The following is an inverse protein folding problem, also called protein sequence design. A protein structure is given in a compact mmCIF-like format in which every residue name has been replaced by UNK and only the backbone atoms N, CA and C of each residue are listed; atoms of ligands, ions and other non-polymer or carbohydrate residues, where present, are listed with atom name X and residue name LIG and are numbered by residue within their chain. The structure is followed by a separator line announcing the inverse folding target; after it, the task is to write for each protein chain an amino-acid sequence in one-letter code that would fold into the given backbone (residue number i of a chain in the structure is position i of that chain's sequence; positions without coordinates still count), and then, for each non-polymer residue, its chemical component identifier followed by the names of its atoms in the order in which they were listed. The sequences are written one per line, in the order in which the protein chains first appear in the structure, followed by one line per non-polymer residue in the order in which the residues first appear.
data_IF_496111717067
#
_entry.id   IF_496111717067
#
_cell.length_a   1.000
_cell.length_b   1.000
_cell.length_c   1.000
_cell.angle_alpha   90.00
_cell.angle_beta   90.00
_cell.angle_gamma   90.00
#
_symmetry.space_group_name_H-M   'P 1'
#
loop_
_entity.id
_entity.type
_entity.pdbx_description
1 polymer ?
#
# COMPACT_ATOMS: atom_id res chain seq x y z
N UNK A 1 -13.76 -48.42 0.81
CA UNK A 1 -12.94 -47.95 1.74
C UNK A 1 -12.78 -47.21 1.27
N UNK A 2 -12.87 -46.04 1.33
CA UNK A 2 -12.22 -44.73 1.18
C UNK A 2 -11.87 -44.16 2.02
N UNK A 3 -10.14 -43.97 2.54
CA UNK A 3 -9.67 -43.04 2.98
C UNK A 3 -9.43 -41.68 2.87
N UNK A 4 -10.50 -41.19 4.02
CA UNK A 4 -10.29 -39.15 3.85
C UNK A 4 -8.74 -38.92 4.37
N UNK A 5 -7.83 -38.61 3.79
CA UNK A 5 -7.09 -37.64 4.33
C UNK A 5 -6.87 -36.45 4.40
N UNK A 6 -7.36 -36.17 5.73
CA UNK A 6 -7.60 -35.04 5.66
C UNK A 6 -5.96 -34.01 6.36
N UNK A 7 -6.11 -33.04 5.13
CA UNK A 7 -4.90 -31.98 5.05
C UNK A 7 -5.36 -31.20 6.38
N UNK A 8 -4.32 -31.39 7.59
CA UNK A 8 -4.53 -30.28 8.73
C UNK A 8 -3.95 -29.08 8.32
N UNK A 9 -4.58 -28.44 8.35
CA UNK A 9 -4.25 -26.69 7.97
C UNK A 9 -3.57 -26.57 9.05
N UNK A 10 -2.65 -26.71 9.65
CA UNK A 10 -1.28 -25.91 10.61
C UNK A 10 -1.75 -24.15 10.56
N UNK A 11 -2.80 -23.64 11.28
CA UNK A 11 -3.26 -22.56 11.48
C UNK A 11 -2.19 -21.98 12.54
N UNK A 12 -1.74 -21.15 11.51
CA UNK A 12 -0.62 -20.23 12.41
C UNK A 12 -1.07 -19.25 13.48
N UNK A 13 -0.38 -19.93 14.77
CA UNK A 13 -0.96 -19.48 16.19
C UNK A 13 -1.34 -18.09 16.13
N UNK A 14 -2.39 -17.34 15.94
CA UNK A 14 -2.49 -15.96 16.35
C UNK A 14 -1.56 -15.31 17.24
N UNK A 15 -0.42 -14.32 16.67
CA UNK A 15 -0.15 -13.92 18.08
C UNK A 15 -0.55 -13.21 19.46
N UNK A 16 0.27 -13.62 20.26
CA UNK A 16 -0.17 -13.08 21.29
C UNK A 16 -0.30 -12.11 21.67
N UNK A 17 -1.20 -11.20 21.88
CA UNK A 17 -1.83 -9.69 22.29
C UNK A 17 -0.65 -9.34 23.18
N UNK A 18 0.23 -8.32 22.41
CA UNK A 18 1.52 -8.11 22.90
C UNK A 18 0.87 -6.70 24.04
N UNK A 19 1.56 -6.88 25.18
CA UNK A 19 1.31 -5.49 26.33
C UNK A 19 1.87 -4.35 25.65
N UNK A 20 1.26 -3.45 26.09
CA UNK A 20 1.56 -2.18 25.56
C UNK A 20 3.00 -2.22 26.26
N UNK A 21 3.85 -1.22 25.35
CA UNK A 21 4.97 -1.33 25.81
C UNK A 21 5.94 -0.09 26.49
N UNK A 22 6.43 0.19 27.26
CA UNK A 22 7.14 1.32 27.39
C UNK A 22 8.53 1.57 26.67
N UNK A 23 8.98 3.06 27.09
CA UNK A 23 10.28 3.45 26.27
C UNK A 23 11.23 3.95 27.45
N UNK A 24 12.57 3.75 27.20
CA UNK A 24 13.72 4.02 27.65
C UNK A 24 12.78 5.97 28.17
N UNK A 25 12.58 6.42 27.24
CA UNK A 25 12.22 7.98 27.25
C UNK A 25 11.21 7.91 28.04
N UNK A 26 10.08 7.21 28.14
CA UNK A 26 8.57 7.48 28.60
C UNK A 26 8.73 7.19 29.68
N UNK A 27 9.79 6.26 30.25
CA UNK A 27 10.36 5.69 31.61
C UNK A 27 11.19 7.06 32.68
N UNK A 28 12.01 7.59 31.70
CA UNK A 28 12.49 8.67 32.37
C UNK A 28 12.05 9.76 32.52
N UNK A 29 10.61 10.30 31.92
CA UNK A 29 10.05 11.53 31.87
C UNK A 29 8.83 11.02 33.04
N UNK A 30 8.17 9.71 33.13
CA UNK A 30 7.58 8.91 34.68
C UNK A 30 8.58 9.33 35.64
N UNK A 31 9.63 8.95 35.84
CA UNK A 31 10.92 9.43 36.90
C UNK A 31 11.05 11.07 37.22
N UNK A 32 10.84 11.39 36.04
CA UNK A 32 10.86 13.20 36.41
C UNK A 32 9.99 13.51 37.14
N UNK A 33 8.78 13.22 36.37
CA UNK A 33 7.50 13.85 36.94
C UNK A 33 6.70 13.17 38.43
N UNK A 34 7.27 12.20 38.98
CA UNK A 34 7.76 11.37 40.08
C UNK A 34 8.41 12.46 41.41
N UNK A 35 9.60 12.86 40.64
CA UNK A 35 10.48 13.86 41.31
C UNK A 35 9.78 15.21 41.35
N UNK A 36 9.53 15.65 40.11
CA UNK A 36 8.72 16.68 39.69
C UNK A 36 7.50 17.19 38.91
N UNK A 37 6.49 17.30 39.91
CA UNK A 37 5.19 17.02 39.26
C UNK A 37 4.68 17.99 38.19
N UNK A 38 5.89 19.19 38.43
CA UNK A 38 5.29 20.39 37.35
C UNK A 38 6.89 20.39 36.28
N UNK A 39 7.21 19.39 35.76
CA UNK A 39 8.06 19.51 34.98
C UNK A 39 7.39 19.06 33.07
N UNK A 40 5.88 18.98 33.27
CA UNK A 40 5.68 18.68 32.00
C UNK A 40 6.16 19.46 30.81
N UNK A 41 6.66 20.53 31.16
CA UNK A 41 7.39 21.52 29.82
C UNK A 41 8.51 21.22 29.22
N UNK A 42 9.25 20.68 30.12
CA UNK A 42 10.82 20.29 30.09
C UNK A 42 10.61 18.72 29.99
N UNK A 43 9.62 18.05 29.97
CA UNK A 43 8.98 16.83 29.19
C UNK A 43 8.83 16.64 27.76
N UNK A 44 8.11 17.33 27.34
CA UNK A 44 7.65 17.74 26.13
C UNK A 44 8.51 18.80 25.31
N UNK A 45 9.25 19.56 25.83
CA UNK A 45 10.57 20.02 25.21
C UNK A 45 11.73 18.46 24.82
N UNK A 46 11.91 17.83 25.89
CA UNK A 46 12.90 17.22 25.82
C UNK A 46 12.70 15.93 24.56
N UNK A 47 10.85 15.46 24.69
CA UNK A 47 10.45 14.29 23.71
C UNK A 47 10.56 15.08 22.38
N UNK A 48 9.88 16.26 22.52
CA UNK A 48 10.07 17.15 20.97
C UNK A 48 11.46 17.00 20.38
N UNK A 49 12.60 17.49 21.27
CA UNK A 49 13.56 17.52 20.87
C UNK A 49 14.31 16.39 19.84
N UNK A 50 14.12 14.96 20.69
CA UNK A 50 14.47 14.08 20.00
C UNK A 50 13.91 13.94 18.50
N UNK A 51 13.04 14.32 18.32
CA UNK A 51 11.97 13.92 17.14
C UNK A 51 10.86 12.85 17.52
N UNK A 52 9.88 13.32 17.11
CA UNK A 52 8.63 12.46 17.09
C UNK A 52 8.14 11.95 15.78
N UNK A 53 7.64 10.80 15.11
CA UNK A 53 7.37 9.44 16.76
C UNK A 53 9.01 9.40 17.40
N UNK A 54 9.20 9.04 18.12
CA UNK A 54 10.66 8.91 18.80
C UNK A 54 10.80 7.72 18.58
N UNK A 55 11.45 7.04 17.96
CA UNK A 55 12.52 5.68 17.59
C UNK A 55 13.58 4.87 18.17
N UNK A 56 13.56 4.00 18.93
CA UNK A 56 14.24 3.57 19.63
C UNK A 56 14.39 2.18 19.20
N UNK A 57 15.87 1.68 19.40
CA UNK A 57 16.48 0.41 19.23
C UNK A 57 15.41 -0.71 20.18
N UNK A 58 14.79 -1.89 19.52
CA UNK A 58 14.70 -2.45 20.25
C UNK A 58 15.28 -3.46 21.36
N UNK A 59 15.46 -3.90 22.24
CA UNK A 59 16.25 -3.95 23.12
C UNK A 59 16.76 -5.82 23.52
N UNK A 60 15.70 -6.67 22.18
CA UNK A 60 16.66 -7.80 21.74
C UNK A 60 16.54 -8.27 20.88
N UNK A 61 15.44 -7.53 19.81
CA UNK A 61 15.52 -7.87 18.43
C UNK A 61 15.65 -7.10 17.53
N UNK A 62 16.65 -7.20 16.13
CA UNK A 62 17.58 -6.14 15.81
C UNK A 62 16.49 -6.37 15.16
N UNK A 63 15.52 -7.20 14.45
CA UNK A 63 14.31 -6.67 13.15
C UNK A 63 13.62 -5.52 13.82
N UNK A 64 13.25 -5.36 14.65
CA UNK A 64 12.46 -4.42 15.46
C UNK A 64 12.81 -2.92 15.88
N UNK A 65 12.14 -1.82 16.06
CA UNK A 65 12.25 -0.61 16.53
C UNK A 65 11.18 -0.58 17.95
N UNK A 66 11.23 0.06 18.40
CA UNK A 66 10.79 0.53 19.46
C UNK A 66 9.92 2.39 18.78
N UNK A 67 9.04 2.30 19.15
CA UNK A 67 8.21 3.82 18.45
C UNK A 67 7.57 4.05 19.05
N UNK A 68 7.54 5.27 19.91
CA UNK A 68 6.96 5.76 20.65
C UNK A 68 5.94 7.51 20.12
N UNK A 69 5.06 7.33 19.71
CA UNK A 69 3.95 8.21 19.65
C UNK A 69 3.44 8.52 20.98
N UNK A 70 3.46 10.22 20.48
CA UNK A 70 3.71 11.29 21.77
C UNK A 70 2.06 12.52 21.29
N UNK A 71 1.33 12.77 21.97
CA UNK A 71 0.59 13.91 22.12
C UNK A 71 0.14 14.55 22.89
N UNK A 72 0.64 16.06 22.80
CA UNK A 72 0.20 16.85 23.97
C UNK A 72 -1.93 17.48 23.93
N UNK A 73 -1.99 17.17 24.72
CA UNK A 73 -3.68 17.80 24.68
C UNK A 73 -3.43 19.07 25.27
N UNK A 74 -4.81 20.23 25.16
CA UNK A 74 -5.15 21.16 25.59
C UNK A 74 -6.36 20.54 26.38
N UNK A 75 -6.91 21.67 26.82
CA UNK A 75 -8.09 21.82 28.07
C UNK A 75 -9.35 21.13 27.01
N UNK A 76 -10.26 20.14 27.97
CA UNK A 76 -11.43 19.76 26.85
C UNK A 76 -10.82 17.79 26.35
N UNK A 77 -9.84 17.80 25.93
CA UNK A 77 -9.01 16.58 25.80
C UNK A 77 -9.37 15.31 26.73
N UNK A 78 -10.54 14.42 26.30
CA UNK A 78 -10.65 13.15 27.67
C UNK A 78 -9.98 12.48 27.29
N UNK A 79 -10.04 12.21 25.53
CA UNK A 79 -8.41 10.72 25.31
C UNK A 79 -8.37 10.91 24.48
N UNK A 80 -7.42 10.15 23.64
CA UNK A 80 -6.32 10.23 22.64
C UNK A 80 -6.00 8.62 22.43
N UNK A 81 -6.52 8.29 21.09
CA UNK A 81 -6.04 7.43 20.06
C UNK A 81 -5.30 6.92 19.13
N UNK A 82 -4.39 6.10 18.72
CA UNK A 82 -3.41 5.97 17.47
C UNK A 82 -4.15 5.33 16.60
N UNK A 83 -4.75 5.63 15.27
CA UNK A 83 -5.25 4.89 14.40
C UNK A 83 -4.21 4.84 12.98
N UNK A 84 -3.56 3.27 12.56
CA UNK A 84 -2.58 3.26 12.08
C UNK A 84 -2.47 1.68 12.10
N UNK A 85 -2.29 1.38 10.60
CA UNK A 85 -1.62 -0.46 10.65
C UNK A 85 -0.84 -0.90 11.34
N UNK A 86 -0.13 0.08 11.73
CA UNK A 86 1.03 -0.52 13.42
C UNK A 86 0.50 -1.16 14.56
N UNK A 87 -1.35 -0.73 14.52
CA UNK A 87 -2.19 -1.46 16.13
C UNK A 87 -2.75 -2.98 15.33
N UNK A 88 -2.30 -3.58 14.15
CA UNK A 88 -2.26 -4.73 13.85
C UNK A 88 -1.84 -5.97 15.09
N UNK A 89 -0.77 -6.04 15.60
CA UNK A 89 -0.52 -7.00 16.20
C UNK A 89 -0.92 -6.90 17.98
N UNK A 90 -1.66 -5.33 18.06
CA UNK A 90 -1.95 -5.17 19.39
C UNK A 90 -3.54 -5.50 19.40
N UNK A 91 -4.37 -5.84 18.28
CA UNK A 91 -5.84 -5.54 17.80
C UNK A 91 -5.90 -7.44 18.67
N UNK A 92 -6.92 -7.37 19.20
CA UNK A 92 -8.00 -8.41 19.42
C UNK A 92 -9.30 -9.32 19.20
N UNK A 93 -9.06 -10.08 18.69
CA UNK A 93 -10.39 -10.68 17.85
C UNK A 93 -10.63 -10.08 16.24
N UNK A 94 -12.18 -10.45 16.29
CA UNK A 94 -12.70 -9.77 14.80
C UNK A 94 -12.79 -8.33 14.68
N UNK A 95 -11.70 -7.44 13.84
CA UNK A 95 -12.51 -5.99 14.12
C UNK A 95 -13.80 -5.77 13.34
N UNK A 96 -15.02 -5.68 14.46
CA UNK A 96 -16.29 -5.35 13.40
C UNK A 96 -16.91 -3.91 13.36
N UNK A 97 -15.97 -2.86 14.15
CA UNK A 97 -15.89 -1.36 14.54
C UNK A 97 -14.47 -1.26 14.17
N UNK A 98 -13.99 -0.36 12.94
CA UNK A 98 -12.39 -0.05 13.03
C UNK A 98 -11.78 0.88 13.26
N UNK A 99 -12.85 2.13 13.64
CA UNK A 99 -12.70 2.87 14.36
C UNK A 99 -12.19 2.77 16.00
N UNK A 100 -13.20 1.88 16.47
CA UNK A 100 -13.37 1.54 17.47
C UNK A 100 -12.19 0.13 18.13
N UNK A 101 -12.31 -0.34 17.11
CA UNK A 101 -11.49 -1.94 17.56
C UNK A 101 -10.38 -1.67 16.99
N UNK A 102 -9.97 -1.26 15.89
CA UNK A 102 -8.56 -0.84 15.19
C UNK A 102 -7.87 -0.11 15.65
N UNK A 103 -8.32 0.77 16.39
CA UNK A 103 -7.00 2.12 16.94
C UNK A 103 -7.00 2.05 18.45
N UNK A 104 -5.98 2.39 19.34
CA UNK A 104 -5.23 1.91 20.54
C UNK A 104 -4.75 3.35 21.19
N UNK A 105 -5.73 3.56 22.39
CA UNK A 105 -6.06 4.27 23.16
C UNK A 105 -4.19 4.91 23.83
N UNK A 106 -3.73 6.04 23.99
CA UNK A 106 -2.62 6.63 24.21
C UNK A 106 -3.46 6.72 25.87
N UNK A 107 -2.15 6.33 26.59
CA UNK A 107 -2.06 6.54 28.45
C UNK A 107 -1.42 7.89 28.25
N UNK A 108 -2.11 8.29 29.34
CA UNK A 108 -1.39 9.93 29.86
C UNK A 108 -0.67 10.34 30.75
N UNK A 109 0.94 10.76 30.69
CA UNK A 109 1.87 10.51 31.54
C UNK A 109 1.08 11.22 32.63
N UNK A 110 0.76 10.40 33.77
CA UNK A 110 0.42 11.03 35.38
C UNK A 110 -0.71 12.16 35.25
N UNK A 111 -0.45 12.88 35.78
CA UNK A 111 -1.13 14.36 35.63
C UNK A 111 -1.12 15.25 34.61
N UNK A 112 -0.37 15.40 33.57
CA UNK A 112 -0.28 15.92 32.54
C UNK A 112 -1.04 16.21 31.39
N UNK A 113 -0.64 16.74 30.48
CA UNK A 113 -1.74 16.26 28.96
C UNK A 113 -0.76 15.79 28.25
N UNK A 114 0.31 15.26 28.27
CA UNK A 114 1.02 14.79 27.79
C UNK A 114 0.20 13.20 27.39
N UNK A 115 0.11 12.74 26.46
CA UNK A 115 -0.14 11.30 26.03
C UNK A 115 0.90 10.45 25.16
N UNK A 116 0.73 9.49 25.39
CA UNK A 116 1.95 8.37 24.89
C UNK A 116 1.60 6.90 24.73
N UNK A 117 1.85 6.23 23.46
CA UNK A 117 1.91 4.97 23.17
C UNK A 117 3.23 4.41 22.60
N UNK A 118 3.55 3.62 23.15
CA UNK A 118 4.98 2.50 22.45
C UNK A 118 4.00 1.43 22.05
N UNK A 119 4.69 1.22 20.81
CA UNK A 119 4.88 0.24 19.49
C UNK A 119 6.11 -0.30 19.32
N UNK A 120 5.95 -1.80 19.25
CA UNK A 120 7.41 -2.53 18.24
C UNK A 120 6.40 -2.65 17.03
N UNK A 121 7.75 -2.12 15.81
CA UNK A 121 7.20 -2.00 14.42
C UNK A 121 8.97 -2.67 13.60
N UNK A 122 8.35 -3.53 13.04
CA UNK A 122 9.57 -3.71 11.75
C UNK A 122 10.67 -2.76 11.05
N UNK A 123 11.89 -2.89 11.48
CA UNK A 123 12.40 -1.73 11.64
C UNK A 123 13.02 -0.96 10.19
N UNK A 124 12.16 -1.53 9.26
CA UNK A 124 11.71 -0.90 7.96
C UNK A 124 10.21 -0.76 7.47
N UNK A 125 9.62 -0.76 8.05
CA UNK A 125 8.07 -0.46 8.32
C UNK A 125 7.99 1.01 7.55
N UNK A 126 6.85 0.99 6.52
CA UNK A 126 6.41 2.29 6.24
C UNK A 126 4.79 2.35 6.49
N UNK A 127 4.12 3.12 7.12
CA UNK A 127 2.98 3.03 7.76
C UNK A 127 2.32 4.85 7.62
N UNK A 128 0.79 4.98 7.41
CA UNK A 128 0.35 5.94 7.83
C UNK A 128 -0.37 5.82 9.40
N UNK A 129 -0.41 7.13 10.15
CA UNK A 129 -1.46 7.07 11.15
C UNK A 129 -1.88 8.93 11.27
N UNK A 130 -2.53 8.54 12.61
CA UNK A 130 -3.16 9.59 12.59
C UNK A 130 -3.63 9.58 14.55
N UNK A 131 -3.57 10.59 14.94
CA UNK A 131 -4.16 10.41 16.17
C UNK A 131 -5.78 10.86 16.16
N UNK A 132 -6.72 10.21 16.98
CA UNK A 132 -7.89 10.59 16.78
C UNK A 132 -8.17 10.88 18.30
N UNK A 133 -8.53 12.08 18.48
CA UNK A 133 -8.83 13.21 19.53
C UNK A 133 -10.17 13.06 19.86
N UNK A 134 -10.44 12.70 21.22
CA UNK A 134 -12.17 12.67 21.96
C UNK A 134 -12.26 14.06 22.62
N UNK A 135 -12.99 14.86 22.54
CA UNK A 135 -13.29 15.67 22.97
C UNK A 135 -14.79 15.77 23.57
N UNK A 136 -15.28 15.57 24.92
CA UNK A 136 -16.61 15.17 24.89
C UNK A 136 -17.05 14.40 23.83
N UNK A 137 -18.27 14.89 23.32
CA UNK A 137 -18.98 13.57 21.84
C UNK A 137 -17.93 13.63 20.85
N UNK A 138 -17.38 14.44 20.58
CA UNK A 138 -16.44 14.62 19.32
C UNK A 138 -15.18 13.54 19.07
N UNK A 139 -14.90 13.28 18.28
CA UNK A 139 -13.72 12.35 17.77
C UNK A 139 -13.46 13.36 16.52
N UNK A 140 -12.37 13.42 16.42
CA UNK A 140 -11.65 14.32 15.30
C UNK A 140 -10.02 13.87 15.25
N UNK A 141 -10.25 13.47 13.69
CA UNK A 141 -9.05 13.03 13.33
C UNK A 141 -8.05 13.97 13.07
N UNK A 142 -6.84 13.71 13.42
CA UNK A 142 -5.42 14.91 13.17
C UNK A 142 -4.35 14.21 12.77
N UNK A 143 -3.57 14.89 12.05
CA UNK A 143 -2.34 14.34 11.43
C UNK A 143 -1.39 14.89 12.67
N UNK A 144 -0.25 14.23 12.83
CA UNK A 144 0.37 14.79 14.15
C UNK A 144 1.49 15.89 13.61
N UNK A 145 1.46 17.04 14.25
CA UNK A 145 1.71 18.48 13.56
C UNK A 145 3.41 18.55 13.74
N UNK A 146 3.92 17.90 14.89
CA UNK A 146 5.06 17.67 14.56
C UNK A 146 6.11 16.59 14.05
N UNK A 147 5.26 15.62 13.22
CA UNK A 147 6.04 15.08 12.09
C UNK A 147 6.09 16.04 10.79
N UNK A 148 6.91 16.21 10.13
CA UNK A 148 7.11 16.70 9.49
C UNK A 148 6.25 15.75 7.48
N UNK A 149 6.65 14.73 8.02
CA UNK A 149 6.43 13.63 6.96
C UNK A 149 4.73 13.51 7.01
N UNK A 150 3.85 14.02 5.57
CA UNK A 150 2.84 13.51 5.57
C UNK A 150 2.17 13.31 3.98
N UNK A 151 1.03 12.85 4.04
CA UNK A 151 0.97 12.46 2.48
C UNK A 151 -0.06 13.10 2.29
N UNK A 152 0.36 13.48 1.10
CA UNK A 152 -0.36 15.03 0.28
C UNK A 152 -1.50 14.64 -0.09
N UNK A 153 -2.20 15.70 0.07
CA UNK A 153 -3.60 16.16 -0.49
C UNK A 153 -4.83 16.26 0.79
N UNK A 154 -5.48 15.84 1.00
CA UNK A 154 -6.41 15.95 1.95
C UNK A 154 -6.08 15.04 3.38
N UNK A 155 -5.60 15.74 4.17
CA UNK A 155 -5.15 15.21 5.08
C UNK A 155 -4.86 15.14 6.68
N UNK A 156 -5.18 14.54 7.44
CA UNK A 156 -5.29 14.28 8.98
C UNK A 156 -3.98 12.83 8.95
N UNK A 157 -3.13 12.48 8.18
CA UNK A 157 -1.91 11.53 8.26
C UNK A 157 -1.43 11.85 8.04
N UNK A 158 0.37 11.82 8.65
CA UNK A 158 1.52 11.35 9.18
C UNK A 158 2.00 10.27 8.55
N UNK A 159 3.59 10.25 8.27
CA UNK A 159 4.04 8.65 7.23
C UNK A 159 4.93 8.64 8.70
N UNK A 160 5.34 7.15 8.81
CA UNK A 160 6.00 6.79 10.05
C UNK A 160 6.99 6.00 8.73
N UNK A 161 8.15 6.72 8.29
CA UNK A 161 8.52 5.60 7.76
C UNK A 161 10.46 5.20 8.08
N UNK A 162 10.57 3.92 9.02
CA UNK A 162 11.70 3.08 9.25
C UNK A 162 12.55 2.84 8.28
N UNK A 163 13.54 3.41 8.19
CA UNK A 163 14.89 2.94 7.30
C UNK A 163 15.15 1.45 7.21
N UNK A 164 15.96 0.99 5.90
CA UNK A 164 16.19 1.53 4.70
C UNK A 164 15.42 1.95 3.76
N UNK A 165 14.52 2.29 3.46
CA UNK A 165 13.42 2.42 2.57
C UNK A 165 12.74 3.66 2.20
N UNK A 166 13.36 4.73 3.40
CA UNK A 166 13.21 5.79 3.14
C UNK A 166 14.61 6.58 2.44
N UNK A 167 15.16 5.94 2.03
CA UNK A 167 17.12 6.06 1.27
C UNK A 167 16.41 5.47 0.14
N UNK A 168 15.46 4.54 -0.40
CA UNK A 168 14.92 4.20 -2.03
C UNK A 168 14.86 5.46 -2.80
N UNK A 169 15.39 5.70 -3.78
CA UNK A 169 15.60 7.18 -4.48
C UNK A 169 14.58 7.18 -5.45
N UNK A 170 13.77 5.73 -5.06
CA UNK A 170 12.55 5.71 -6.36
C UNK A 170 11.58 6.22 -5.91
N UNK A 171 10.84 6.20 -4.17
CA UNK A 171 10.32 6.74 -3.57
C UNK A 171 10.86 8.14 -3.21
N UNK A 172 11.34 9.14 -3.37
CA UNK A 172 12.06 10.33 -3.07
C UNK A 172 10.64 11.28 -3.92
N UNK A 173 10.16 12.08 -3.20
CA UNK A 173 9.59 13.11 -3.30
C UNK A 173 10.57 13.99 -4.98
N UNK A 174 9.36 14.16 -6.08
CA UNK A 174 10.30 15.15 -7.17
C UNK A 174 10.22 16.43 -6.65
N UNK A 175 11.25 17.28 -6.92
CA UNK A 175 11.53 19.17 -6.29
C UNK A 175 10.03 19.68 -7.48
N UNK A 176 9.54 20.37 -6.84
CA UNK A 176 8.37 21.03 -7.34
C UNK A 176 8.62 21.78 -9.07
N UNK A 177 9.67 22.36 -9.73
CA UNK A 177 10.48 22.72 -10.44
C UNK A 177 10.66 21.63 -11.69
N UNK A 178 11.36 20.30 -10.75
CA UNK A 178 11.63 19.09 -11.90
C UNK A 178 10.06 18.51 -12.10
N UNK A 179 9.01 18.54 -11.85
CA UNK A 179 7.71 18.54 -12.17
C UNK A 179 7.15 17.79 -13.41
N UNK A 180 7.08 16.93 -14.33
CA UNK A 180 6.44 17.11 -15.48
C UNK A 180 4.79 17.26 -15.57
N UNK A 181 4.49 18.11 -16.78
CA UNK A 181 3.09 18.53 -17.01
C UNK A 181 1.96 16.94 -16.99
N UNK A 182 1.29 17.00 -16.17
CA UNK A 182 -0.38 16.45 -16.58
C UNK A 182 -0.80 16.94 -17.51
N UNK A 183 -1.14 15.49 -18.63
CA UNK A 183 -1.88 16.32 -19.63
C UNK A 183 -3.36 15.08 -19.23
N UNK A 184 -4.87 16.22 -18.78
CA UNK A 184 -5.54 15.59 -19.02
C UNK A 184 -6.44 15.41 -20.38
N UNK A 185 -6.53 14.32 -19.71
CA UNK A 185 -7.48 13.52 -21.29
C UNK A 185 -8.90 12.68 -20.66
N UNK A 186 -10.19 12.86 -21.49
CA UNK A 186 -11.43 12.48 -21.13
C UNK A 186 -11.92 11.32 -22.60
N UNK A 187 -11.79 10.21 -21.84
CA UNK A 187 -12.60 8.94 -22.69
C UNK A 187 -14.09 8.74 -22.55
N UNK A 188 -14.65 9.24 -23.53
CA UNK A 188 -16.72 8.50 -23.13
C UNK A 188 -16.52 6.92 -23.42
N UNK A 189 -16.77 6.58 -22.34
CA UNK A 189 -16.68 4.87 -22.21
C UNK A 189 -17.94 4.76 -22.73
N UNK A 190 -17.99 3.53 -23.44
CA UNK A 190 -19.73 3.32 -24.07
C UNK A 190 -19.84 1.79 -22.85
N UNK A 191 -18.80 1.16 -22.33
CA UNK A 191 -18.59 0.25 -21.97
C UNK A 191 -19.72 0.57 -20.76
N UNK A 192 -18.80 1.64 -20.09
CA UNK A 192 -18.82 2.29 -18.68
C UNK A 192 -19.92 3.16 -18.03
N UNK A 193 -20.26 3.32 -19.61
CA UNK A 193 -21.43 4.47 -20.11
C UNK A 193 -21.35 5.87 -18.89
N UNK A 194 -20.21 6.31 -18.94
CA UNK A 194 -19.65 7.47 -18.72
C UNK A 194 -18.26 7.68 -19.22
N UNK A 195 -18.26 9.29 -19.09
CA UNK A 195 -16.61 9.75 -19.83
C UNK A 195 -15.48 9.31 -18.73
N UNK A 196 -14.81 8.57 -18.77
CA UNK A 196 -13.87 8.38 -17.57
C UNK A 196 -12.66 9.28 -17.61
N UNK A 197 -12.00 9.90 -16.72
CA UNK A 197 -11.27 11.06 -16.69
C UNK A 197 -9.58 10.29 -16.53
N UNK A 198 -8.65 10.94 -17.06
CA UNK A 198 -7.21 10.09 -17.54
C UNK A 198 -6.84 11.49 -16.95
N UNK A 199 -5.16 10.85 -16.26
CA UNK A 199 -4.27 11.98 -16.33
C UNK A 199 -3.14 11.36 -16.94
N UNK A 200 -2.43 11.67 -18.10
CA UNK A 200 -0.90 11.63 -18.91
C UNK A 200 -0.05 12.25 -18.53
N UNK A 201 1.16 11.37 -17.86
CA UNK A 201 2.32 11.87 -17.94
C UNK A 201 3.67 11.05 -19.06
N UNK A 202 4.17 11.84 -19.85
CA UNK A 202 4.78 10.90 -20.88
C UNK A 202 6.41 11.57 -19.91
N UNK A 203 6.84 10.14 -19.37
CA UNK A 203 8.34 10.42 -18.02
C UNK A 203 9.29 10.34 -19.50
N UNK A 204 10.22 11.76 -18.77
CA UNK A 204 11.66 11.32 -19.58
C UNK A 204 11.56 11.62 -21.22
N UNK A 205 10.37 11.96 -21.40
CA UNK A 205 10.17 12.04 -23.22
C UNK A 205 9.77 10.71 -24.03
N UNK A 206 8.88 10.25 -22.97
CA UNK A 206 8.38 8.45 -23.81
C UNK A 206 7.96 8.63 -25.50
N UNK A 207 8.50 7.34 -25.84
CA UNK A 207 8.28 7.88 -27.47
C UNK A 207 7.11 6.43 -27.61
N UNK A 208 6.39 6.37 -28.77
CA UNK A 208 4.81 6.01 -29.52
C UNK A 208 5.27 4.44 -28.24
N UNK A 209 6.66 4.07 -28.51
CA UNK A 209 6.50 2.69 -28.09
C UNK A 209 6.76 2.29 -26.52
N UNK A 210 7.37 2.97 -25.96
CA UNK A 210 6.95 3.10 -24.57
C UNK A 210 6.44 2.89 -23.78
N UNK A 211 6.67 1.78 -22.46
CA UNK A 211 6.22 0.92 -21.82
C UNK A 211 4.72 2.34 -21.39
N UNK A 212 3.75 1.64 -21.07
CA UNK A 212 2.16 2.59 -20.54
C UNK A 212 2.10 1.93 -19.43
N UNK A 213 2.34 2.26 -18.57
CA UNK A 213 1.69 2.09 -17.05
C UNK A 213 0.42 2.90 -16.33
N UNK A 214 -0.52 2.06 -16.29
CA UNK A 214 -2.28 2.04 -16.20
C UNK A 214 -2.08 2.09 -14.91
N UNK A 215 -2.59 3.29 -14.09
CA UNK A 215 -2.86 2.69 -12.52
C UNK A 215 -4.17 3.36 -11.86
N UNK A 216 -4.97 2.71 -11.10
CA UNK A 216 -6.33 3.03 -11.14
C UNK A 216 -6.54 3.59 -9.84
N UNK A 217 -7.38 4.91 -9.45
CA UNK A 217 -7.24 5.77 -8.53
C UNK A 217 -6.41 7.32 -8.96
N UNK A 218 -6.66 8.00 -9.59
CA UNK A 218 -6.11 9.17 -10.13
C UNK A 218 -5.15 10.02 -8.63
N UNK A 219 -6.46 10.23 -7.78
CA UNK A 219 -6.47 10.73 -6.57
C UNK A 219 -5.47 10.40 -5.52
N UNK A 220 -5.61 8.64 -4.99
CA UNK A 220 -4.58 8.03 -4.94
C UNK A 220 -2.81 8.12 -5.38
N UNK A 221 -3.23 7.83 -6.74
CA UNK A 221 -1.51 7.88 -7.35
C UNK A 221 -1.14 9.46 -8.18
N UNK A 222 -1.80 10.06 -7.73
CA UNK A 222 -1.72 11.72 -8.80
C UNK A 222 -1.24 12.63 -7.55
N UNK A 223 -1.83 12.53 -6.40
CA UNK A 223 -1.89 13.25 -5.43
C UNK A 223 -1.13 12.58 -3.87
N UNK A 224 -1.47 11.71 -3.34
CA UNK A 224 -0.90 10.96 -2.21
C UNK A 224 0.39 10.55 -2.25
N UNK A 225 0.30 9.06 -3.34
CA UNK A 225 1.70 8.84 -3.42
C UNK A 225 1.75 8.59 -5.11
N UNK A 226 1.75 10.13 -6.04
CA UNK A 226 2.66 10.26 -6.99
C UNK A 226 3.22 9.17 -7.61
N UNK A 227 2.62 7.91 -8.77
CA UNK A 227 3.40 6.68 -9.60
C UNK A 227 4.19 7.79 -10.65
N UNK A 228 3.45 8.66 -10.84
CA UNK A 228 4.73 9.44 -11.89
C UNK A 228 6.02 9.78 -11.22
N UNK A 229 6.12 9.94 -10.31
CA UNK A 229 7.43 10.24 -9.51
C UNK A 229 8.20 9.36 -9.31
N UNK A 230 7.53 7.91 -8.89
CA UNK A 230 7.93 6.33 -8.54
C UNK A 230 8.72 6.18 -9.72
N UNK A 231 7.88 6.06 -11.51
CA UNK A 231 8.50 6.03 -12.83
C UNK A 231 9.27 7.12 -13.32
N UNK A 232 9.30 8.25 -12.54
CA UNK A 232 10.62 9.30 -13.01
C UNK A 232 11.69 8.59 -12.51
N UNK A 233 11.68 8.87 -11.20
CA UNK A 233 12.89 7.98 -10.02
C UNK A 233 13.68 6.54 -10.64
N UNK A 234 12.89 6.05 -10.79
CA UNK A 234 12.96 4.79 -11.29
C UNK A 234 14.12 4.54 -13.02
N UNK A 235 13.54 5.74 -14.34
CA UNK A 235 14.07 5.95 -15.12
C UNK A 235 15.54 6.84 -14.67
N UNK A 236 15.45 7.83 -13.88
CA UNK A 236 16.69 8.46 -13.45
C UNK A 236 17.45 7.58 -13.01
N UNK A 237 17.50 6.50 -12.63
CA UNK A 237 18.51 5.23 -12.49
C UNK A 237 18.92 4.55 -12.82
N UNK A 238 18.32 4.31 -14.56
CA UNK A 238 18.41 3.26 -15.10
C UNK A 238 17.56 2.07 -15.22
N UNK A 239 16.64 1.82 -14.17
CA UNK A 239 15.95 0.66 -13.53
C UNK A 239 15.25 0.58 -14.42
N UNK A 240 14.48 1.39 -14.86
CA UNK A 240 13.16 0.99 -16.18
C UNK A 240 13.49 2.11 -17.51
N UNK A 241 13.09 2.03 -18.40
CA UNK A 241 13.06 2.73 -19.81
C UNK A 241 12.12 3.83 -19.49
N UNK A 242 12.22 5.08 -20.18
CA UNK A 242 11.11 6.07 -20.45
C UNK A 242 9.65 5.46 -20.52
N UNK A 243 8.74 5.97 -19.42
CA UNK A 243 7.72 5.23 -19.78
C UNK A 243 6.38 6.34 -19.71
N UNK A 244 5.49 6.30 -20.25
CA UNK A 244 4.08 6.93 -19.89
C UNK A 244 3.46 6.23 -18.55
N UNK A 245 2.87 7.71 -18.08
CA UNK A 245 2.13 6.73 -17.02
C UNK A 245 0.61 7.55 -16.79
N UNK A 246 -0.74 6.36 -17.10
CA UNK A 246 -1.76 6.81 -17.56
C UNK A 246 -2.25 6.63 -15.64
N UNK A 247 -3.09 7.47 -14.96
CA UNK A 247 -3.48 7.73 -13.98
C UNK A 247 -5.49 7.23 -14.27
N UNK A 248 -5.83 6.51 -13.72
CA UNK A 248 -7.21 6.37 -14.42
C UNK A 248 -8.23 6.75 -13.07
N UNK A 249 -9.26 8.15 -13.36
CA UNK A 249 -10.24 8.01 -12.16
C UNK A 249 -10.73 7.01 -11.29
N UNK A 250 -11.46 6.96 -10.58
CA UNK A 250 -11.74 6.05 -9.47
C UNK A 250 -13.05 5.58 -10.45
N UNK A 251 -13.09 4.31 -10.87
CA UNK A 251 -13.94 3.55 -11.76
C UNK A 251 -15.05 3.04 -10.52
N UNK A 252 -15.79 3.79 -10.69
CA UNK A 252 -17.20 3.25 -9.03
C UNK A 252 -17.11 1.99 -8.33
N UNK A 253 -16.69 2.04 -6.95
CA UNK A 253 -16.76 0.69 -6.74
C UNK A 253 -18.02 -0.09 -6.50
N UNK A 254 -19.12 0.78 -6.54
CA UNK A 254 -20.38 0.24 -6.20
C UNK A 254 -20.79 -1.37 -6.89
N UNK A 255 -21.01 -2.23 -6.15
CA UNK A 255 -21.80 -3.36 -6.66
C UNK A 255 -20.72 -4.48 -7.43
N UNK A 256 -19.69 -5.35 -6.92
CA UNK A 256 -18.78 -5.65 -7.34
C UNK A 256 -18.53 -6.34 -8.62
N UNK A 257 -19.80 -7.39 -9.16
CA UNK A 257 -19.50 -8.54 -9.75
C UNK A 257 -19.73 -7.92 -11.30
N UNK A 258 -20.08 -7.42 -11.97
CA UNK A 258 -20.60 -7.07 -13.36
C UNK A 258 -19.50 -6.14 -13.71
N UNK A 259 -18.70 -5.23 -12.66
CA UNK A 259 -18.09 -3.86 -12.83
C UNK A 259 -16.43 -4.50 -13.02
N UNK A 260 -16.16 -5.45 -12.71
CA UNK A 260 -14.69 -5.73 -13.23
C UNK A 260 -14.70 -6.53 -14.21
N UNK A 261 -15.73 -6.77 -15.14
CA UNK A 261 -15.55 -7.78 -16.03
C UNK A 261 -16.11 -6.64 -17.30
N UNK A 262 -16.60 -5.51 -17.00
CA UNK A 262 -16.83 -4.56 -17.75
C UNK A 262 -15.71 -3.32 -17.56
N UNK A 263 -14.83 -3.28 -16.34
CA UNK A 263 -13.05 -2.98 -16.60
C UNK A 263 -12.51 -3.37 -17.30
N UNK A 264 -12.10 -5.19 -17.27
CA UNK A 264 -11.84 -5.39 -18.86
C UNK A 264 -12.01 -5.07 -19.35
N UNK A 265 -13.19 -5.47 -20.29
CA UNK A 265 -13.61 -4.89 -21.71
C UNK A 265 -13.38 -3.12 -21.88
N UNK A 266 -13.49 -2.48 -21.03
CA UNK A 266 -13.22 -1.12 -21.07
C UNK A 266 -11.28 -0.79 -21.24
N UNK A 267 -10.72 -1.49 -21.03
CA UNK A 267 -9.39 -1.62 -20.78
C UNK A 267 -8.98 -2.20 -22.16
N UNK A 268 -9.48 -3.51 -22.63
CA UNK A 268 -9.01 -3.99 -24.22
C UNK A 268 -9.92 -3.29 -25.75
N UNK A 269 -10.90 -2.91 -25.49
CA UNK A 269 -11.56 -2.57 -26.27
C UNK A 269 -12.12 -1.12 -26.50
N UNK A 270 -11.44 -0.31 -25.25
CA UNK A 270 -11.71 1.55 -25.12
C UNK A 270 -10.42 2.35 -24.68
N UNK A 271 -9.35 1.46 -23.81
CA UNK A 271 -9.00 2.48 -22.91
C UNK A 271 -7.16 2.46 -24.25
N UNK A 272 -7.14 0.86 -24.32
CA UNK A 272 -6.33 1.01 -25.19
C UNK A 272 -5.37 1.29 -26.66
N UNK A 273 -6.97 0.74 -27.39
CA UNK A 273 -7.08 1.39 -28.85
C UNK A 273 -7.18 3.34 -28.55
N UNK A 274 -7.52 3.89 -27.29
CA UNK A 274 -7.58 5.32 -27.27
C UNK A 274 -6.19 6.06 -26.97
N UNK A 275 -5.40 4.83 -26.08
CA UNK A 275 -4.20 5.55 -26.08
C UNK A 275 -3.43 5.12 -27.05
N UNK A 276 -3.09 4.05 -28.06
CA UNK A 276 -2.31 4.34 -29.47
C UNK A 276 -3.05 5.38 -30.56
N UNK A 277 -3.64 5.53 -30.60
CA UNK A 277 -4.24 6.87 -30.75
C UNK A 277 -3.51 7.95 -30.71
N UNK A 278 -3.28 8.09 -29.42
CA UNK A 278 -1.82 9.02 -29.07
C UNK A 278 -0.93 9.08 -29.01
N UNK A 279 0.06 8.21 -29.72
CA UNK A 279 0.98 7.49 -29.57
C UNK A 279 1.58 7.14 -28.34
N UNK A 280 0.91 6.19 -27.91
CA UNK A 280 1.21 5.47 -26.65
C UNK A 280 0.33 3.46 -26.55
N UNK A 281 1.52 3.61 -28.06
CA UNK A 281 0.71 2.15 -28.39
C UNK A 281 1.69 0.98 -27.52
N UNK A 282 2.96 1.48 -26.98
CA UNK A 282 3.65 0.50 -26.18
C UNK A 282 2.88 -0.55 -25.63
N UNK A 283 3.56 -1.64 -24.46
CA UNK A 283 2.64 -2.30 -23.43
C UNK A 283 2.01 -2.36 -22.56
N UNK A 284 1.40 -2.74 -22.51
CA UNK A 284 0.56 -1.82 -21.04
C UNK A 284 0.95 -2.74 -20.01
N UNK A 285 0.95 -1.90 -18.98
CA UNK A 285 1.54 -2.43 -17.49
C UNK A 285 0.39 -2.05 -16.12
N UNK A 286 -0.22 -2.93 -16.17
CA UNK A 286 -1.51 -2.39 -15.01
C UNK A 286 -1.23 -2.36 -13.47
N UNK A 287 -1.64 -1.49 -13.14
CA UNK A 287 -1.43 -1.17 -11.42
C UNK A 287 -2.33 -0.66 -10.52
N UNK A 288 -2.97 -1.31 -9.08
CA UNK A 288 -3.73 -1.05 -8.51
C UNK A 288 -3.85 -1.62 -7.34
N UNK A 289 -4.34 -0.75 -6.30
CA UNK A 289 -4.25 -1.38 -5.22
C UNK A 289 -5.57 -1.98 -4.31
N UNK A 290 -5.62 -3.04 -3.53
CA UNK A 290 -7.00 -3.42 -2.70
C UNK A 290 -7.59 -4.49 -4.38
N UNK A 291 -8.90 -3.52 -4.22
CA UNK A 291 -9.72 -3.94 -5.28
C UNK A 291 -9.48 -3.43 -6.93
N UNK A 292 -8.54 -2.71 -6.79
CA UNK A 292 -8.13 -1.78 -8.09
C UNK A 292 -7.05 -3.21 -8.03
N UNK A 293 -6.01 -3.77 -7.20
CA UNK A 293 -5.47 -4.56 -7.65
C UNK A 293 -5.66 -6.37 -8.29
N UNK A 294 -7.37 -6.25 -7.33
CA UNK A 294 -8.08 -7.38 -8.00
C UNK A 294 -8.54 -7.02 -9.65
N UNK A 295 -9.08 -5.93 -9.82
CA UNK A 295 -9.41 -5.60 -11.35
C UNK A 295 -8.18 -5.30 -12.53
N UNK A 296 -7.39 -4.84 -12.06
CA UNK A 296 -6.02 -5.32 -12.79
C UNK A 296 -5.15 -6.78 -13.10
N UNK A 297 -5.41 -7.05 -11.98
CA UNK A 297 -5.26 -8.70 -12.34
C UNK A 297 -6.23 -9.28 -13.18
N UNK A 298 -7.72 -8.72 -12.89
CA UNK A 298 -8.27 -9.45 -13.72
C UNK A 298 -8.47 -9.05 -15.43
N UNK A 299 -8.07 -7.54 -15.56
CA UNK A 299 -8.01 -7.13 -17.15
C UNK A 299 -7.38 -8.05 -17.97
N UNK A 300 -6.05 -8.04 -16.87
CA UNK A 300 -4.25 -8.27 -17.47
C UNK A 300 -5.02 -10.45 -17.93
N UNK A 301 -5.47 -10.84 -17.32
CA UNK A 301 -5.97 -12.16 -17.42
C UNK A 301 -7.30 -12.17 -18.92
N UNK A 302 -7.67 -11.15 -18.68
CA UNK A 302 -8.75 -11.05 -20.30
C UNK A 302 -8.33 -10.51 -21.28
N UNK A 303 -7.19 -10.00 -20.95
CA UNK A 303 -6.69 -9.17 -22.15
C UNK A 303 -4.94 -9.79 -22.54
N UNK A 304 -4.67 -10.82 -22.73
CA UNK A 304 -3.29 -10.96 -22.54
C UNK A 304 -2.49 -10.88 -23.91
N UNK A 305 -3.37 -10.56 -24.66
CA UNK A 305 -2.25 -9.73 -26.66
C UNK A 305 -2.52 -8.31 -26.23
N UNK A 306 -3.02 -7.36 -25.08
CA UNK A 306 -2.36 -6.19 -25.30
C UNK A 306 -1.99 -6.08 -24.03
N UNK A 307 -2.02 -6.54 -22.64
CA UNK A 307 -1.68 -6.32 -21.37
C UNK A 307 -0.32 -7.27 -21.15
N UNK A 308 1.00 -6.61 -20.71
CA UNK A 308 2.16 -7.45 -21.04
C UNK A 308 2.61 -8.03 -19.37
N UNK A 309 1.65 -6.98 -18.21
CA UNK A 309 1.40 -7.37 -17.11
C UNK A 309 1.14 -6.77 -15.89
N UNK A 310 0.75 -7.08 -14.56
CA UNK A 310 -0.36 -6.59 -13.61
C UNK A 310 0.69 -6.66 -12.74
N UNK A 311 0.62 -5.30 -11.41
CA UNK A 311 1.16 -5.47 -10.15
C UNK A 311 -0.23 -5.15 -9.60
N UNK A 312 -0.38 -6.28 -8.35
CA UNK A 312 -1.55 -6.24 -7.65
C UNK A 312 -0.82 -5.49 -6.35
N UNK A 313 -1.47 -4.65 -5.38
CA UNK A 313 -0.88 -4.47 -4.17
C UNK A 313 -2.25 -4.26 -3.25
N UNK A 314 -2.04 -5.53 -2.43
CA UNK A 314 -2.98 -5.89 -1.43
C UNK A 314 -4.02 -6.10 -2.06
N UNK A 315 -4.37 -7.07 -3.21
CA UNK A 315 -5.69 -7.49 -4.03
C UNK A 315 -6.55 -7.78 -3.24
N UNK A 316 -8.02 -7.69 -3.47
CA UNK A 316 -9.19 -7.98 -2.91
C UNK A 316 -9.39 -9.72 -3.18
N UNK A 317 -8.05 -10.11 -3.73
CA UNK A 317 -8.68 -11.69 -3.97
C UNK A 317 -9.46 -13.14 -3.19
N UNK A 318 -9.95 -12.11 -1.95
CA UNK A 318 -10.75 -13.10 -1.26
C UNK A 318 -12.00 -12.73 -1.65
N UNK A 319 -12.38 -11.67 -2.64
CA UNK A 319 -13.95 -11.83 -3.58
C UNK A 319 -14.29 -12.59 -4.69
N UNK A 320 -15.81 -12.77 -4.60
CA UNK A 320 -16.35 -13.25 -5.55
C UNK A 320 -17.79 -13.15 -5.77
N UNK A 321 -18.07 -13.22 -6.60
CA UNK A 321 -19.48 -13.09 -7.30
C UNK A 321 -20.61 -13.60 -6.35
N UNK A 322 -21.82 -12.85 -6.10
CA UNK A 322 -22.80 -13.62 -5.06
C UNK A 322 -23.15 -15.05 -5.72
N UNK A 323 -23.28 -15.67 -4.82
CA UNK A 323 -23.68 -17.09 -4.66
C UNK A 323 -22.36 -18.00 -5.37
N UNK A 324 -20.88 -17.03 -5.21
CA UNK A 324 -20.07 -18.01 -5.56
C UNK A 324 -18.72 -18.40 -4.44
N UNK A 325 -18.13 -19.08 -4.09
CA UNK A 325 -17.62 -19.42 -3.16
C UNK A 325 -16.00 -18.37 -3.02
N UNK A 326 -15.48 -17.96 -2.07
CA UNK A 326 -14.46 -16.96 -1.73
C UNK A 326 -13.10 -17.58 -3.18
N UNK A 327 -12.32 -16.50 -3.12
CA UNK A 327 -11.35 -16.48 -4.30
C UNK A 327 -11.37 -17.00 -5.52
N UNK A 328 -12.80 -16.61 -6.25
CA UNK A 328 -13.79 -17.15 -7.18
C UNK A 328 -12.50 -16.89 -8.43
N UNK A 329 -11.51 -15.88 -8.84
CA UNK A 329 -10.70 -15.12 -9.26
C UNK A 329 -9.40 -16.60 -9.52
N UNK A 330 -8.94 -16.83 -8.32
CA UNK A 330 -8.22 -18.09 -8.28
C UNK A 330 -8.18 -19.36 -8.97
N UNK A 331 -9.89 -19.69 -8.43
CA UNK A 331 -10.24 -20.88 -8.60
C UNK A 331 -10.86 -21.24 -10.25
N UNK A 332 -10.71 -20.03 -11.04
CA UNK A 332 -11.78 -20.34 -12.16
C UNK A 332 -10.39 -19.68 -13.51
N UNK A 333 -9.49 -19.95 -13.10
CA UNK A 333 -8.18 -19.38 -13.62
C UNK A 333 -8.17 -20.46 -14.83
N UNK A 334 -8.12 -19.78 -16.14
CA UNK A 334 -7.78 -20.70 -17.47
C UNK A 334 -5.99 -20.58 -17.55
N UNK A 335 -5.81 -21.76 -18.15
CA UNK A 335 -3.69 -21.82 -18.77
C UNK A 335 -3.41 -20.92 -19.51
N UNK A 336 -2.32 -20.29 -18.97
CA UNK A 336 -1.96 -19.56 -19.59
C UNK A 336 -1.65 -19.52 -21.10
N UNK A 337 -2.18 -18.70 -22.33
CA UNK A 337 -1.33 -18.96 -23.68
C UNK A 337 0.08 -18.04 -24.14
N UNK A 338 0.31 -18.36 -25.12
CA UNK A 338 1.41 -17.41 -25.21
C UNK A 338 1.29 -15.97 -25.19
N UNK A 339 0.72 -15.27 -25.22
CA UNK A 339 0.62 -13.81 -24.77
C UNK A 339 0.53 -13.48 -23.49
N UNK A 340 0.62 -14.96 -22.39
CA UNK A 340 0.59 -14.78 -21.15
C UNK A 340 1.05 -13.58 -20.41
N UNK A 341 0.13 -12.58 -19.63
CA UNK A 341 0.94 -11.38 -19.04
C UNK A 341 1.63 -11.81 -17.70
N UNK A 342 2.63 -11.29 -17.38
CA UNK A 342 3.43 -11.48 -16.11
C UNK A 342 3.09 -10.83 -14.57
N UNK A 343 2.48 -11.59 -13.82
CA UNK A 343 2.41 -11.14 -11.92
C UNK A 343 3.16 -10.39 -11.38
N UNK A 344 3.26 -9.23 -10.69
CA UNK A 344 3.69 -9.31 -9.56
C UNK A 344 2.76 -8.31 -8.24
N UNK A 345 2.40 -9.39 -7.36
CA UNK A 345 1.32 -9.70 -6.40
C UNK A 345 1.81 -9.01 -5.36
N UNK A 346 1.35 -8.23 -4.01
CA UNK A 346 2.29 -7.85 -3.42
C UNK A 346 0.74 -7.58 -2.06
N UNK A 347 1.66 -8.11 -0.73
CA UNK A 347 1.13 -8.00 0.28
C UNK A 347 1.49 -7.38 1.56
N UNK A 348 1.18 -6.26 2.77
CA UNK A 348 2.08 -6.05 3.75
C UNK A 348 1.80 -7.21 4.61
N UNK A 349 3.16 -7.01 5.67
CA UNK A 349 3.35 -7.92 6.59
C UNK A 349 2.41 -7.78 7.83
N UNK A 350 1.78 -6.84 8.05
CA UNK A 350 0.57 -6.49 9.04
C UNK A 350 -1.07 -6.90 8.66
N UNK A 351 -0.89 -7.70 7.30
CA UNK A 351 -2.30 -7.66 6.52
C UNK A 351 -2.81 -9.02 7.01
N UNK A 352 -2.61 -9.90 8.23
CA UNK A 352 -3.42 -10.98 8.61
C UNK A 352 -4.25 -10.71 9.55
N UNK A 353 -4.93 -9.27 10.12
CA UNK A 353 -6.61 -8.66 11.00
C UNK A 353 -7.55 -9.28 9.98
N UNK A 354 -8.37 -10.23 11.00
CA UNK A 354 -9.36 -10.01 9.76
C UNK A 354 -10.18 -9.17 10.32
N UNK A 355 -11.05 -8.62 9.31
CA UNK A 355 -11.83 -7.38 9.00
C UNK A 355 -13.08 -7.68 8.66
N UNK A 356 -14.25 -6.86 8.71
CA UNK A 356 -15.58 -6.70 8.43
C UNK A 356 -14.97 -6.25 6.38
N UNK A 357 -14.03 -5.40 6.34
CA UNK A 357 -13.86 -5.00 5.06
C UNK A 357 -13.00 -6.14 3.88
N UNK A 358 -12.29 -7.35 4.61
CA UNK A 358 -11.51 -8.12 4.14
C UNK A 358 -12.65 -9.21 4.02
N UNK A 359 -13.92 -9.32 4.23
CA UNK A 359 -14.83 -10.29 4.90
C UNK A 359 -14.53 -11.81 5.75
N UNK A 360 -13.63 -11.80 6.35
CA UNK A 360 -13.04 -12.49 6.97
C UNK A 360 -11.66 -13.33 7.04
N UNK A 361 -11.25 -12.56 5.78
CA UNK A 361 -10.33 -13.24 5.09
C UNK A 361 -9.09 -12.52 5.34
N UNK A 362 -7.68 -13.34 5.30
CA UNK A 362 -6.14 -12.70 5.42
C UNK A 362 -5.56 -12.36 4.14
N UNK A 363 -5.28 -11.18 4.35
CA UNK A 363 -4.77 -10.61 2.71
C UNK A 363 -3.73 -11.40 2.73
N UNK A 364 -2.81 -11.35 3.25
CA UNK A 364 -1.39 -12.21 2.67
C UNK A 364 -1.83 -13.70 2.47
N UNK A 365 -3.03 -14.46 2.44
CA UNK A 365 -3.62 -15.66 2.25
C UNK A 365 -3.90 -15.42 0.67
N UNK A 366 -4.60 -14.43 0.85
CA UNK A 366 -5.79 -14.57 -0.44
C UNK A 366 -4.55 -14.69 -1.88
N UNK A 367 -3.64 -13.24 -1.52
CA UNK A 367 -2.52 -12.98 -2.48
C UNK A 367 -1.78 -14.08 -2.66
N UNK A 368 -1.11 -14.47 -1.58
CA UNK A 368 -0.03 -15.55 -1.90
C UNK A 368 -0.85 -17.33 -2.71
N UNK A 369 -2.45 -17.07 -2.62
CA UNK A 369 -3.31 -18.30 -3.15
C UNK A 369 -3.06 -18.03 -4.03
N UNK A 370 -3.57 -16.73 -4.54
CA UNK A 370 -3.56 -15.97 -5.54
C UNK A 370 -2.49 -16.15 -6.57
N UNK A 371 -1.15 -15.65 -6.33
CA UNK A 371 0.26 -15.93 -6.92
C UNK A 371 0.64 -17.65 -7.34
N UNK A 372 0.22 -18.74 -6.43
CA UNK A 372 0.03 -19.88 -6.81
C UNK A 372 -0.76 -20.38 -7.92
N UNK A 373 -2.15 -19.82 -7.64
CA UNK A 373 -3.16 -20.31 -8.58
C UNK A 373 -2.51 -19.89 -9.91
N UNK A 374 -2.00 -18.80 -10.61
CA UNK A 374 -1.63 -18.10 -11.35
C UNK A 374 0.33 -18.79 -12.47
N UNK A 375 0.55 -19.19 -10.91
CA UNK A 375 1.62 -20.30 -11.56
C UNK A 375 1.65 -21.25 -11.91
N UNK A 376 0.34 -22.16 -10.97
CA UNK A 376 -0.25 -23.77 -11.66
C UNK A 376 -0.78 -23.36 -13.02
N UNK A 377 -1.35 -22.05 -13.37
CA UNK A 377 -1.63 -22.06 -14.82
C UNK A 377 -0.64 -21.58 -15.50
N UNK A 378 0.45 -21.68 -15.45
CA UNK A 378 1.66 -21.66 -16.17
C UNK A 378 1.93 -20.08 -16.66
N UNK A 379 1.26 -19.19 -15.63
CA UNK A 379 1.34 -17.64 -15.91
C UNK A 379 3.09 -17.40 -14.79
N UNK A 380 3.83 -16.23 -15.29
CA UNK A 380 4.84 -15.99 -14.83
C UNK A 380 4.45 -14.91 -13.37
N UNK A 381 4.07 -15.41 -12.66
CA UNK A 381 3.73 -14.72 -11.18
C UNK A 381 4.98 -14.57 -9.48
N UNK A 382 4.90 -13.42 -9.55
CA UNK A 382 5.50 -13.65 -7.83
C UNK A 382 5.31 -12.72 -7.01
N UNK A 383 5.07 -13.34 -5.79
CA UNK A 383 4.45 -12.63 -4.91
C UNK A 383 5.39 -12.05 -3.74
N UNK A 384 5.27 -10.76 -3.22
CA UNK A 384 6.06 -10.45 -2.20
C UNK A 384 5.24 -9.70 -0.89
N UNK A 385 6.20 -9.75 0.13
CA UNK A 385 5.78 -9.12 1.03
C UNK A 385 6.99 -7.78 1.20
N UNK A 386 6.00 -6.62 1.54
CA UNK A 386 6.63 -5.33 2.05
C UNK A 386 5.91 -4.97 3.79
N UNK A 387 7.21 -4.47 4.49
CA UNK A 387 6.75 -4.25 5.63
C UNK A 387 5.94 -2.95 5.96
N UNK A 388 4.83 -3.42 6.29
CA UNK A 388 3.73 -2.28 6.41
C UNK A 388 2.09 -2.92 6.66
N UNK A 389 0.89 -2.15 6.50
CA UNK A 389 -0.27 -2.95 6.11
C UNK A 389 -1.08 -2.45 5.06
N UNK A 390 -2.26 -2.45 5.21
CA UNK A 390 -3.15 -1.59 3.51
C UNK A 390 -2.99 -0.37 3.76
N UNK A 391 -2.08 0.13 3.83
CA UNK A 391 -1.94 1.52 3.43
C UNK A 391 -0.91 2.11 2.16
N UNK A 392 -0.98 3.55 2.10
CA UNK A 392 -0.82 4.26 0.70
C UNK A 392 0.55 4.44 1.16
N UNK A 393 1.39 4.18 2.24
CA UNK A 393 2.93 4.66 2.60
C UNK A 393 3.53 3.14 2.19
N UNK A 394 2.76 1.85 2.78
CA UNK A 394 3.54 0.50 2.17
C UNK A 394 3.15 0.67 0.71
N UNK A 395 2.12 0.67 -0.05
CA UNK A 395 2.00 0.38 -1.18
C UNK A 395 2.78 1.60 -2.37
N UNK A 396 3.30 2.74 -1.73
CA UNK A 396 4.09 3.26 -2.42
C UNK A 396 5.56 2.20 -2.77
N UNK A 397 6.21 2.53 -1.88
CA UNK A 397 7.11 1.18 -2.03
C UNK A 397 7.11 0.21 -2.48
N UNK A 398 6.28 -0.74 -2.28
CA UNK A 398 5.46 -2.01 -3.00
C UNK A 398 5.65 -1.17 -4.71
N UNK A 399 5.14 -0.77 -5.27
CA UNK A 399 5.03 0.05 -6.25
C UNK A 399 6.03 0.05 -6.92
N UNK A 400 7.10 0.46 -6.44
CA UNK A 400 8.22 1.22 -6.59
C UNK A 400 9.33 -0.38 -6.94
N UNK A 401 9.55 -1.13 -5.96
CA UNK A 401 9.75 -2.56 -6.07
C UNK A 401 9.50 -3.39 -7.21
N UNK A 402 8.24 -3.73 -7.30
CA UNK A 402 7.18 -4.10 -8.45
C UNK A 402 7.03 -4.07 -9.92
N UNK A 403 7.59 -2.58 -10.22
CA UNK A 403 8.61 -1.88 -11.69
C UNK A 403 9.57 -2.36 -11.78
N UNK A 404 10.12 -2.37 -11.00
CA UNK A 404 11.72 -2.64 -10.72
C UNK A 404 12.30 -4.13 -11.20
N UNK A 405 11.16 -5.06 -10.52
CA UNK A 405 11.22 -6.87 -10.74
C UNK A 405 10.72 -6.71 -12.41
N UNK A 406 9.87 -5.77 -12.70
CA UNK A 406 9.46 -6.15 -14.13
C UNK A 406 10.28 -5.95 -15.04
N UNK A 407 11.17 -4.81 -15.20
CA UNK A 407 11.96 -4.43 -15.81
C UNK A 407 13.62 -4.85 -15.93
N UNK A 408 14.03 -5.40 -14.61
CA UNK A 408 15.70 -5.78 -14.51
C UNK A 408 15.37 -7.14 -15.16
N UNK A 409 14.71 -7.97 -15.32
CA UNK A 409 14.78 -9.03 -16.31
C UNK A 409 14.71 -8.58 -17.76
N UNK A 410 14.47 -7.54 -18.52
CA UNK A 410 14.83 -7.54 -19.23
C UNK A 410 15.68 -6.89 -20.21
N UNK A 411 17.16 -6.42 -18.87
CA UNK A 411 18.81 -6.17 -19.50
C UNK A 411 19.28 -7.24 -19.24
N UNK A 412 18.92 -8.37 -19.46
CA UNK A 412 20.03 -9.96 -19.82
C UNK A 412 19.63 -10.45 -20.90
N UNK A 413 18.75 -10.02 -22.02
CA UNK A 413 18.60 -10.52 -23.27
C UNK A 413 18.93 -10.01 -24.27
N UNK A 414 20.64 -9.72 -24.52
CA UNK A 414 21.43 -10.01 -25.88
C UNK A 414 22.52 -10.74 -25.57
N UNK A 415 22.26 -11.79 -26.78
CA UNK A 415 23.22 -12.78 -26.58
C UNK A 415 24.36 -11.60 -27.23
N UNK A 416 25.59 -11.81 -26.76
CA UNK A 416 26.59 -11.18 -27.33
C UNK A 416 27.39 -12.40 -28.67
N UNK A 417 27.06 -11.78 -29.53
CA UNK A 417 26.79 -11.82 -31.11
C UNK A 417 28.79 -12.22 -30.73
N UNK A 418 29.04 -13.45 -30.82
CA UNK A 418 30.56 -13.96 -30.92
C UNK A 418 31.07 -13.49 -32.16
N UNK A 419 32.50 -12.92 -32.19
CA UNK A 419 33.17 -12.44 -33.22
C UNK A 419 33.16 -13.72 -33.78
N UNK A 420 33.00 -13.54 -35.28
CA UNK A 420 33.48 -15.07 -36.56
C UNK A 420 34.63 -14.56 -36.89
N UNK A 421 35.60 -15.75 -36.74
CA UNK A 421 36.79 -15.77 -37.09
C UNK A 421 37.35 -15.36 -38.95
#
# INVERSE_FOLDING_TARGET
MFVILAAGLLAAAAPQPATLLSSPAVEAAQATLAERPHAEDEIWRDLTGRGLPLVETHPSDASLRRVTFAFRGHDGVTGVRLDSVLNAPYVRGEVSDYRRDFTLPLTRLADTDIWTITLDAEHDVSATYSFLIEQGEALRRRADSLNPRRLRGVAAESVLMLAPREADPAIRPVPFIQREAANALALDSKVLGRTVLLQHHAVREAGPEAPVIVVWDAFLWGVRAPAWEIVRNLVDQGRMPPAHVVLIDQLDPGSAGRRYADQSVFIGEELQPFLAEREMGGPLVLAGASRRGLAATRAALDNPDQVAAAISLSGSFYWSPEDEAPEWLARTLMPAGPSAPRFVLNAGTLEYVVTSTNQGHVMQATNRNMTEALNRAGFAAVYREYAGGHDTAGWRGALAGSLDALFEDQGETAPETAPTP
#
